data_IF_609906127429
#
_entry.id   IF_609906127429
#
_cell.length_a   1.000
_cell.length_b   1.000
_cell.length_c   1.000
_cell.angle_alpha   90.00
_cell.angle_beta   90.00
_cell.angle_gamma   90.00
#
_symmetry.space_group_name_H-M   'P 1'
#
loop_
_entity.id
_entity.type
_entity.pdbx_description
1 polymer ?
#
# COMPACT_ATOMS: atom_id res chain seq x y z
N UNK A 1 -3.88 -28.88 -5.79
CA UNK A 1 -3.79 -27.91 -6.50
C UNK A 1 -3.59 -26.86 -5.05
N UNK A 2 -2.30 -26.89 -5.02
CA UNK A 2 -2.36 -25.92 -3.60
C UNK A 2 -1.06 -25.67 -3.14
N UNK A 3 -0.25 -25.46 -4.35
CA UNK A 3 1.88 -25.44 -4.10
C UNK A 3 1.90 -23.69 -4.76
N UNK A 4 1.25 -23.13 -4.49
CA UNK A 4 1.46 -21.51 -5.10
C UNK A 4 1.96 -20.32 -3.99
N UNK A 5 1.83 -20.37 -2.61
CA UNK A 5 1.87 -19.11 -1.80
C UNK A 5 2.87 -19.16 -1.18
N UNK A 6 4.15 -19.96 -1.18
CA UNK A 6 5.40 -20.31 -0.08
C UNK A 6 6.84 -19.02 -0.77
N UNK A 7 6.49 -19.09 -2.03
CA UNK A 7 7.62 -18.08 -2.66
C UNK A 7 7.59 -16.98 -2.28
N UNK A 8 6.53 -16.22 -1.28
CA UNK A 8 6.53 -14.72 -1.46
C UNK A 8 7.32 -14.59 0.45
N UNK A 9 7.61 -15.43 0.94
CA UNK A 9 8.26 -15.54 2.48
C UNK A 9 9.46 -15.33 2.32
N UNK A 10 9.72 -15.26 1.72
CA UNK A 10 11.50 -15.17 1.87
C UNK A 10 12.44 -13.86 1.11
N UNK A 11 11.31 -13.02 1.46
CA UNK A 11 12.30 -11.48 1.09
C UNK A 11 12.96 -10.88 2.51
N UNK A 12 13.91 -10.98 3.14
CA UNK A 12 14.79 -10.77 4.04
C UNK A 12 13.95 -9.40 4.70
N UNK A 13 13.63 -10.40 6.54
CA UNK A 13 13.40 -10.11 7.49
C UNK A 13 14.03 -9.46 8.39
N UNK A 14 14.83 -8.47 7.56
CA UNK A 14 15.56 -7.30 7.93
C UNK A 14 14.45 -6.68 8.47
N UNK A 15 14.43 -6.19 9.62
CA UNK A 15 13.49 -5.37 10.26
C UNK A 15 12.19 -4.86 9.54
N UNK A 16 11.18 -6.17 9.71
CA UNK A 16 9.79 -5.36 9.90
C UNK A 16 9.30 -4.10 10.29
N UNK A 17 9.85 -3.15 10.07
CA UNK A 17 8.90 -2.04 10.31
C UNK A 17 7.51 -2.05 10.44
N UNK A 18 6.96 -2.21 11.73
CA UNK A 18 5.61 -2.36 11.95
C UNK A 18 4.56 -1.51 11.19
N UNK A 19 5.11 -0.29 10.17
CA UNK A 19 4.33 0.64 9.71
C UNK A 19 4.51 0.76 7.87
N UNK A 20 5.03 -0.81 7.65
CA UNK A 20 5.03 -1.16 6.19
C UNK A 20 3.66 -1.79 5.43
N UNK A 21 2.80 -1.25 4.54
CA UNK A 21 2.11 -2.06 3.85
C UNK A 21 2.12 -2.35 2.64
N UNK A 22 1.78 -3.59 1.96
CA UNK A 22 2.28 -3.96 0.75
C UNK A 22 1.29 -4.20 0.29
N UNK A 23 1.09 -3.24 -0.75
CA UNK A 23 -0.26 -3.43 -1.42
C UNK A 23 -0.17 -4.10 -2.59
N UNK A 24 -1.04 -5.44 -2.75
CA UNK A 24 -1.21 -7.13 -3.88
C UNK A 24 -2.50 -6.36 -4.35
N UNK A 25 -2.64 -6.81 -5.91
CA UNK A 25 -3.78 -6.97 -6.41
C UNK A 25 -4.59 -7.39 -6.27
N UNK A 26 -4.82 -8.76 -5.41
CA UNK A 26 -5.71 -9.92 -5.45
C UNK A 26 -6.98 -9.96 -4.83
N UNK A 27 -7.41 -9.30 -3.56
CA UNK A 27 -8.54 -9.43 -2.60
C UNK A 27 -9.38 -8.49 -2.25
N UNK A 28 -8.33 -7.30 -1.71
CA UNK A 28 -9.02 -6.11 -1.02
C UNK A 28 -8.88 -4.96 -1.76
N UNK A 29 -10.31 -4.09 -1.53
CA UNK A 29 -10.27 -3.03 -1.92
C UNK A 29 -9.99 -1.64 -1.65
N UNK A 30 -9.84 -0.65 -2.53
CA UNK A 30 -8.66 0.14 -2.87
C UNK A 30 -9.20 0.97 -1.10
N UNK A 31 -10.19 1.05 -0.72
CA UNK A 31 -10.14 2.03 0.81
C UNK A 31 -10.05 1.14 2.12
N UNK A 32 -9.46 -0.10 1.65
CA UNK A 32 -8.98 -0.90 3.02
C UNK A 32 -7.73 -0.93 2.72
N UNK A 33 -6.72 -0.34 2.05
CA UNK A 33 -5.46 0.11 2.32
C UNK A 33 -5.11 1.58 2.69
N UNK A 34 -6.61 2.38 2.30
CA UNK A 34 -6.61 3.78 2.75
C UNK A 34 -6.51 3.87 4.26
N UNK A 35 -8.01 2.93 4.60
CA UNK A 35 -7.96 2.92 6.18
C UNK A 35 -7.18 2.40 7.01
N UNK A 36 -6.47 1.53 6.14
CA UNK A 36 -5.27 0.59 7.46
C UNK A 36 -4.34 1.60 7.34
N UNK A 37 -3.90 2.56 6.09
CA UNK A 37 -2.92 3.70 6.06
C UNK A 37 -2.89 4.88 7.06
N UNK A 38 -4.59 5.01 7.50
CA UNK A 38 -4.94 5.99 8.61
C UNK A 38 -4.70 5.59 9.97
N UNK A 39 -4.90 4.16 10.10
CA UNK A 39 -4.39 3.48 11.21
C UNK A 39 -2.88 3.20 11.28
N UNK A 40 -2.27 3.12 10.80
CA UNK A 40 -0.91 2.84 10.73
C UNK A 40 -0.13 4.34 10.87
N UNK A 41 -0.42 5.28 10.70
CA UNK A 41 -0.23 6.62 11.04
C UNK A 41 -0.45 7.09 12.33
N UNK A 42 -1.74 6.95 12.68
CA UNK A 42 -2.45 6.76 14.28
C UNK A 42 -1.62 6.18 15.22
N UNK A 43 -0.78 5.30 14.82
CA UNK A 43 -0.11 4.19 15.62
C UNK A 43 1.60 5.03 15.31
N UNK A 44 1.96 5.35 14.38
CA UNK A 44 3.57 5.41 14.24
C UNK A 44 4.16 6.36 13.61
N UNK A 45 2.83 7.43 13.24
CA UNK A 45 3.13 9.22 12.73
C UNK A 45 3.37 8.91 11.40
N UNK A 46 4.40 7.75 10.57
CA UNK A 46 4.47 7.70 9.22
C UNK A 46 3.74 6.19 8.62
N UNK A 47 3.80 6.11 7.50
CA UNK A 47 3.75 4.57 6.54
C UNK A 47 4.06 4.42 5.55
N UNK A 48 4.85 3.65 5.56
CA UNK A 48 5.41 2.68 3.88
C UNK A 48 4.42 2.43 3.59
N UNK A 49 4.09 2.87 1.87
CA UNK A 49 3.49 1.70 1.16
C UNK A 49 4.70 1.43 -0.03
N UNK A 50 4.03 0.19 -0.10
CA UNK A 50 4.66 -0.57 -0.99
C UNK A 50 4.26 -1.77 -1.95
N UNK A 51 4.41 -1.54 -3.37
CA UNK A 51 3.80 -2.49 -4.39
C UNK A 51 4.73 -3.00 -5.11
N UNK A 52 4.71 -4.43 -5.68
CA UNK A 52 5.41 -4.84 -6.86
C UNK A 52 4.61 -4.85 -7.79
N UNK A 53 5.02 -4.43 -9.28
CA UNK A 53 4.32 -4.65 -10.62
C UNK A 53 4.12 -6.15 -10.87
N UNK A 54 3.17 -6.09 -11.51
CA UNK A 54 2.40 -8.01 -11.60
C UNK A 54 3.03 -7.88 -13.20
N UNK A 55 3.71 -9.16 -13.42
CA UNK A 55 4.35 -9.76 -14.68
C UNK A 55 3.49 -9.73 -15.55
N UNK A 56 2.45 -9.66 -16.53
CA UNK A 56 2.11 -9.19 -17.43
C UNK A 56 2.43 -9.44 -18.93
N UNK A 57 3.13 -10.94 -19.23
CA UNK A 57 4.23 -11.00 -20.27
C UNK A 57 2.85 -10.77 -22.19
N UNK A 58 2.14 -10.11 -21.83
CA UNK A 58 1.56 -9.42 -22.94
C UNK A 58 0.48 -7.76 -22.99
N UNK A 59 1.33 -7.22 -23.21
CA UNK A 59 1.13 -5.89 -23.72
C UNK A 59 -0.46 -5.31 -23.04
N UNK A 60 -0.95 -5.58 -22.20
CA UNK A 60 -2.38 -4.51 -21.56
C UNK A 60 -2.31 -4.08 -20.09
N UNK A 61 -1.90 -4.92 -18.69
CA UNK A 61 -1.86 -4.60 -17.53
C UNK A 61 -1.11 -5.13 -16.57
N UNK A 62 0.22 -4.24 -16.99
CA UNK A 62 1.59 -4.31 -16.11
C UNK A 62 1.22 -3.29 -14.77
N UNK A 63 0.68 -2.46 -14.14
CA UNK A 63 0.11 -1.10 -13.59
C UNK A 63 -0.86 -1.37 -12.04
N UNK A 64 -1.80 -2.36 -12.51
CA UNK A 64 -2.54 -2.23 -11.38
C UNK A 64 -2.08 -2.29 -9.69
N UNK A 65 -1.12 -2.82 -9.10
CA UNK A 65 -0.75 -2.59 -7.52
C UNK A 65 -0.34 -1.29 -7.65
N UNK A 66 0.75 -0.84 -8.65
CA UNK A 66 1.68 0.49 -8.29
C UNK A 66 0.59 1.49 -8.25
N UNK A 67 -0.37 1.75 -9.68
CA UNK A 67 -1.43 2.63 -9.78
C UNK A 67 -2.21 2.71 -8.39
N UNK A 68 -2.46 1.20 -7.29
CA UNK A 68 -3.17 1.79 -6.52
C UNK A 68 -2.36 2.76 -5.29
N UNK A 69 -0.93 1.66 -5.50
CA UNK A 69 -0.02 2.79 -4.54
C UNK A 69 -0.20 4.11 -4.76
N UNK A 70 -0.08 4.86 -5.64
CA UNK A 70 -0.57 6.24 -6.28
C UNK A 70 -1.74 7.08 -5.92
N UNK A 71 -2.79 5.92 -5.95
CA UNK A 71 -3.87 6.47 -5.65
C UNK A 71 -4.11 6.66 -4.50
N UNK A 72 -3.76 5.88 -3.66
CA UNK A 72 -3.69 5.74 -1.77
C UNK A 72 -3.14 6.97 -1.79
N UNK A 73 -1.86 7.00 -1.98
CA UNK A 73 -1.36 8.22 -1.70
C UNK A 73 -2.04 9.69 -2.22
N UNK A 74 -2.79 9.97 -2.82
CA UNK A 74 -3.06 11.26 -3.56
C UNK A 74 -4.07 11.31 -2.79
N UNK A 75 -5.23 10.09 -2.28
CA UNK A 75 -6.62 10.22 -1.74
C UNK A 75 -6.44 10.65 -0.45
N UNK A 76 -5.19 10.40 0.12
CA UNK A 76 -4.36 10.72 1.39
C UNK A 76 -3.84 11.77 1.41
N UNK A 77 -3.50 12.53 0.73
CA UNK A 77 -2.57 13.94 0.69
C UNK A 77 -3.71 15.38 0.03
N UNK A 78 -4.88 14.76 -0.60
CA UNK A 78 -6.11 15.34 -1.28
C UNK A 78 -6.71 15.52 -0.08
N UNK A 79 -7.02 14.73 1.04
CA UNK A 79 -7.72 15.52 1.87
C UNK A 79 -7.31 15.69 3.04
N UNK A 80 -5.99 15.78 3.06
CA UNK A 80 -5.10 16.76 4.00
C UNK A 80 -4.66 15.49 5.15
N UNK A 81 -5.14 14.61 5.26
CA UNK A 81 -4.45 13.61 6.32
C UNK A 81 -3.06 12.98 5.83
N UNK A 82 -2.00 14.17 5.23
CA UNK A 82 -1.05 13.56 4.63
C UNK A 82 0.20 13.47 4.27
N UNK A 83 1.59 13.92 4.03
CA UNK A 83 2.30 14.69 3.16
C UNK A 83 3.15 13.86 2.65
N UNK A 84 4.05 13.77 2.05
CA UNK A 84 4.70 12.41 1.20
C UNK A 84 6.62 12.88 1.85
N UNK A 85 6.80 12.23 2.25
CA UNK A 85 8.75 12.22 2.95
C UNK A 85 9.55 11.93 1.49
N UNK A 86 8.83 10.64 1.01
CA UNK A 86 10.25 10.27 0.39
C UNK A 86 9.09 8.79 -0.66
N UNK A 87 9.85 9.19 -2.08
CA UNK A 87 9.31 8.23 -3.54
C UNK A 87 10.67 7.97 -4.14
N UNK A 88 10.18 5.98 -3.51
CA UNK A 88 11.17 6.07 -4.51
C UNK A 88 11.08 4.14 -5.40
N UNK A 89 11.36 4.30 -6.74
CA UNK A 89 11.13 3.15 -7.47
C UNK A 89 12.62 2.70 -8.07
N UNK A 90 12.37 1.25 -7.89
CA UNK A 90 13.01 -0.10 -7.88
C UNK A 90 13.37 -0.45 -9.18
N UNK A 91 13.88 -1.62 -9.57
CA UNK A 91 13.51 -2.71 -9.98
C UNK A 91 14.28 -3.91 -8.99
N UNK A 92 13.31 -5.01 -8.89
CA UNK A 92 13.47 -5.80 -8.14
C UNK A 92 13.97 -7.66 -9.06
N UNK A 93 14.93 -7.89 -9.23
CA UNK A 93 15.14 -9.02 -9.69
C UNK A 93 14.24 -10.03 -8.70
N UNK A 94 12.94 -11.34 -9.55
CA UNK A 94 12.44 -12.20 -8.88
C UNK A 94 12.97 -13.49 -9.63
N UNK A 95 14.09 -14.25 -8.65
CA UNK A 95 13.51 -15.60 -9.50
C UNK A 95 12.83 -16.43 -9.43
N UNK A 96 11.74 -16.24 -10.60
CA UNK A 96 10.87 -17.56 -10.65
C UNK A 96 11.03 -18.99 -10.99
N UNK A 97 10.82 -19.61 -9.98
CA UNK A 97 11.58 -21.10 -9.94
C UNK A 97 10.58 -22.01 -11.00
N UNK A 98 9.34 -21.37 -11.48
CA UNK A 98 8.55 -21.97 -12.28
C UNK A 98 9.04 -21.47 -13.75
N UNK A 99 9.28 -20.46 -13.85
CA UNK A 99 9.91 -20.20 -15.33
C UNK A 99 11.37 -19.95 -15.91
N UNK A 100 12.10 -20.67 -15.23
CA UNK A 100 13.90 -20.61 -15.23
C UNK A 100 14.78 -19.75 -15.51
N UNK A 101 14.39 -18.22 -15.47
CA UNK A 101 14.79 -17.17 -16.21
C UNK A 101 14.25 -15.93 -14.85
N UNK A 102 15.48 -15.11 -14.49
CA UNK A 102 14.91 -14.09 -13.83
C UNK A 102 14.06 -13.16 -14.24
N UNK A 103 12.93 -12.89 -13.51
CA UNK A 103 11.74 -11.44 -14.46
C UNK A 103 12.15 -10.58 -12.95
N UNK A 104 12.53 -9.00 -13.99
CA UNK A 104 12.65 -8.04 -13.43
C UNK A 104 11.62 -7.18 -13.40
N UNK A 105 11.05 -7.03 -11.98
CA UNK A 105 10.26 -6.67 -11.57
C UNK A 105 10.28 -5.20 -10.99
N UNK A 106 9.11 -4.06 -11.24
CA UNK A 106 9.18 -2.71 -10.50
C UNK A 106 8.51 -2.73 -9.14
N UNK A 107 9.23 -2.36 -8.43
CA UNK A 107 9.10 -1.71 -7.03
C UNK A 107 8.40 -0.05 -6.97
N UNK A 108 7.72 0.03 -6.00
CA UNK A 108 7.29 1.52 -5.17
C UNK A 108 7.52 1.46 -4.37
N UNK A 109 8.10 2.27 -3.43
CA UNK A 109 7.88 2.73 -1.86
C UNK A 109 7.59 4.10 -1.93
N UNK A 110 6.42 4.12 -1.00
CA UNK A 110 6.07 5.80 -0.76
C UNK A 110 6.14 5.69 0.67
N UNK A 111 6.63 6.91 1.01
CA UNK A 111 6.74 7.06 2.79
C UNK A 111 5.89 8.36 2.93
N UNK A 112 4.44 8.17 3.78
CA UNK A 112 3.42 9.42 3.44
C UNK A 112 3.83 9.86 5.64
N UNK A 113 3.98 10.39 5.76
CA UNK A 113 4.11 11.39 7.04
C UNK A 113 2.44 12.25 7.98
N UNK A 114 2.43 11.83 8.43
CA UNK A 114 0.96 13.04 9.47
C UNK A 114 1.41 13.95 9.17
N UNK A 115 -0.07 14.73 8.65
CA UNK A 115 -0.18 16.46 8.85
C UNK A 115 -0.36 16.41 10.22
N UNK A 116 -0.36 17.61 10.80
CA UNK A 116 -0.85 18.59 11.71
C UNK A 116 -2.60 18.53 12.09
N UNK A 117 -3.01 18.83 10.92
CA UNK A 117 -4.51 18.66 10.77
C UNK A 117 -5.37 16.77 10.79
N UNK A 118 -4.68 15.83 10.66
CA UNK A 118 -4.55 14.50 10.58
C UNK A 118 -5.71 13.82 11.98
N UNK A 119 -5.38 14.25 13.00
CA UNK A 119 -6.11 14.30 14.27
C UNK A 119 -7.76 14.84 14.73
N UNK A 120 -7.41 15.95 14.26
CA UNK A 120 -8.85 16.49 13.71
C UNK A 120 -9.50 16.20 12.64
N UNK A 121 -9.04 15.35 11.48
CA UNK A 121 -9.48 15.31 10.70
C UNK A 121 -10.00 13.24 10.91
N UNK A 122 -9.46 13.16 11.53
CA UNK A 122 -9.87 11.18 11.99
C UNK A 122 -10.82 11.66 13.09
N UNK A 123 -10.65 12.40 13.97
CA UNK A 123 -11.94 12.67 14.94
C UNK A 123 -13.51 13.17 14.20
N UNK A 124 -13.28 14.33 13.39
CA UNK A 124 -14.31 15.07 12.58
C UNK A 124 -15.16 13.50 11.98
N UNK A 125 -14.22 12.53 11.04
CA UNK A 125 -14.47 11.39 10.21
C UNK A 125 -15.23 10.28 11.17
N UNK A 126 -14.51 10.30 12.33
CA UNK A 126 -15.53 9.45 13.42
C UNK A 126 -16.61 10.29 13.63
N UNK A 127 -16.83 11.54 14.33
CA UNK A 127 -18.14 11.74 14.13
C UNK A 127 -19.39 11.63 13.24
N UNK A 128 -18.95 11.98 11.94
CA UNK A 128 -19.58 11.27 11.06
C UNK A 128 -20.10 10.36 10.49
N UNK A 129 -19.00 9.09 11.42
CA UNK A 129 -20.05 7.96 11.23
C UNK A 129 -20.76 7.27 11.69
N UNK A 130 -20.64 7.89 13.22
CA UNK A 130 -21.23 7.78 14.61
C UNK A 130 -22.47 8.82 14.21
N UNK A 131 -22.72 9.90 14.08
CA UNK A 131 -24.08 10.77 13.06
C UNK A 131 -24.98 10.19 12.20
N UNK A 132 -24.20 9.68 11.42
CA UNK A 132 -25.10 8.72 10.33
C UNK A 132 -25.19 7.50 10.30
N UNK A 133 -25.11 6.67 11.53
CA UNK A 133 -25.62 5.77 11.82
C UNK A 133 -27.05 5.88 13.11
N UNK A 134 -27.19 7.35 13.17
CA UNK A 134 -28.68 7.55 14.11
C UNK A 134 -29.68 8.31 13.60
N UNK A 135 -29.97 8.10 12.09
CA UNK A 135 -30.99 8.46 10.82
C UNK A 135 -31.61 6.93 10.24
N UNK A 136 -31.41 6.10 11.01
CA UNK A 136 -32.03 4.85 10.68
C UNK A 136 -32.91 3.71 11.71
#
# INVERSE_FOLDING_TARGET
MEEITDGVNKINIAEQKKNRIQVSNTKKPLFFYVNLAKRYMQQHNEVELSALGMVVWMRKVFTAAISSVVSIAEILKNNGFAVEKKITTSTVEIRDDSRGRPVQKAKIEVVLGKTANFDQLMAAAQEAIENGNSED
#
